data_IF_958626960199
#
_entry.id   IF_958626960199
#
_cell.length_a   1.000
_cell.length_b   1.000
_cell.length_c   1.000
_cell.angle_alpha   90.00
_cell.angle_beta   90.00
_cell.angle_gamma   90.00
#
_symmetry.space_group_name_H-M   'P 1'
#
loop_
_entity.id
_entity.type
_entity.pdbx_description
1 polymer ?
#
# COMPACT_ATOMS: atom_id res chain seq x y z
N UNK A 1 5.49 12.73 -18.64
CA UNK A 1 5.59 11.67 -18.96
C UNK A 1 5.13 10.89 -17.89
N UNK A 2 4.63 9.30 -18.72
CA UNK A 2 3.85 8.75 -18.25
C UNK A 2 4.57 7.62 -17.18
N UNK A 3 4.18 7.80 -15.70
CA UNK A 3 5.13 6.98 -14.73
C UNK A 3 4.94 5.45 -14.70
N UNK A 4 5.96 4.92 -15.11
CA UNK A 4 5.39 3.24 -15.02
C UNK A 4 5.07 2.92 -13.76
N UNK A 5 3.84 2.14 -13.83
CA UNK A 5 3.41 1.29 -12.66
C UNK A 5 4.18 0.15 -12.57
N UNK A 6 4.47 -0.48 -11.49
CA UNK A 6 5.15 -1.65 -11.48
C UNK A 6 3.96 -3.31 -10.32
N UNK A 7 4.39 -4.14 -10.70
CA UNK A 7 4.00 -5.33 -9.61
C UNK A 7 2.81 -5.98 -10.60
N UNK A 8 1.40 -6.32 -9.87
CA UNK A 8 0.91 -7.48 -10.21
C UNK A 8 -0.28 -7.28 -10.50
N UNK A 9 -1.45 -7.46 -11.07
CA UNK A 9 -2.91 -6.92 -11.16
C UNK A 9 -4.07 -7.92 -11.83
N UNK A 10 -4.72 -8.59 -10.93
CA UNK A 10 -5.71 -9.46 -11.49
C UNK A 10 -6.89 -8.79 -12.62
N UNK A 11 -6.76 -9.25 -13.59
CA UNK A 11 -7.55 -8.16 -14.89
C UNK A 11 -8.90 -8.46 -14.20
N UNK A 12 -9.28 -9.18 -13.70
CA UNK A 12 -10.50 -8.07 -13.08
C UNK A 12 -10.65 -7.33 -11.69
N UNK A 13 -9.72 -6.59 -11.72
CA UNK A 13 -9.32 -4.84 -10.92
C UNK A 13 -8.56 -4.47 -11.60
N UNK A 14 -8.80 -4.37 -13.41
CA UNK A 14 -8.12 -3.62 -14.29
C UNK A 14 -8.64 -1.96 -13.67
N UNK A 15 -9.78 -2.00 -13.68
CA UNK A 15 -10.05 -0.27 -13.28
C UNK A 15 -9.27 0.49 -12.14
N UNK A 16 -9.05 -0.57 -10.98
CA UNK A 16 -8.17 0.01 -9.77
C UNK A 16 -6.41 0.29 -10.66
N UNK A 17 -5.93 -0.12 -11.40
CA UNK A 17 -4.49 0.28 -12.08
C UNK A 17 -5.03 1.23 -12.86
N UNK A 18 -6.14 1.40 -13.72
CA UNK A 18 -6.29 2.51 -14.06
C UNK A 18 -6.39 4.10 -13.51
N UNK A 19 -7.40 3.88 -12.33
CA UNK A 19 -6.98 4.95 -11.39
C UNK A 19 -5.94 5.41 -10.80
N UNK A 20 -5.08 4.43 -10.29
CA UNK A 20 -4.13 4.28 -10.08
C UNK A 20 -2.83 5.30 -11.04
N UNK A 21 -3.24 4.43 -12.15
CA UNK A 21 -2.11 5.52 -13.41
C UNK A 21 -2.61 6.71 -13.53
N UNK A 22 -3.84 7.38 -13.60
CA UNK A 22 -4.36 8.31 -13.75
C UNK A 22 -4.04 9.54 -12.89
N UNK A 23 -3.63 9.11 -11.38
CA UNK A 23 -3.42 9.98 -10.35
C UNK A 23 -2.04 10.11 -10.17
N UNK A 24 -1.52 9.12 -10.55
CA UNK A 24 0.12 9.26 -10.82
C UNK A 24 0.45 10.39 -12.24
N UNK A 25 -0.20 9.93 -13.29
CA UNK A 25 -0.04 10.96 -14.32
C UNK A 25 -0.36 12.23 -14.27
N UNK A 26 -1.89 12.69 -13.44
CA UNK A 26 -2.61 13.69 -13.31
C UNK A 26 -1.03 14.58 -12.13
N UNK A 27 -0.37 14.33 -11.51
CA UNK A 27 0.79 14.63 -10.54
C UNK A 27 -0.11 15.00 -9.14
N UNK A 28 -1.59 14.43 -9.03
CA UNK A 28 -2.65 14.52 -7.76
C UNK A 28 -1.58 13.83 -6.49
N UNK A 29 -1.04 12.49 -6.79
CA UNK A 29 -0.08 11.24 -6.53
C UNK A 29 1.76 12.13 -6.16
N UNK A 30 2.37 12.00 -5.29
CA UNK A 30 3.68 12.16 -5.89
C UNK A 30 4.10 10.70 -6.26
N UNK A 31 3.85 9.31 -5.46
CA UNK A 31 3.95 8.01 -5.08
C UNK A 31 3.34 7.51 -4.17
N UNK A 32 2.83 6.05 -4.93
CA UNK A 32 1.86 5.34 -4.03
C UNK A 32 2.00 3.86 -4.28
N UNK A 33 1.80 3.23 -3.19
CA UNK A 33 1.48 1.82 -3.16
C UNK A 33 0.04 1.17 -2.97
N UNK A 34 -0.47 0.60 -3.47
CA UNK A 34 -1.82 -0.15 -3.01
C UNK A 34 -1.66 -1.99 -2.85
N UNK A 35 -2.48 -2.87 -2.41
CA UNK A 35 -2.57 -3.97 -2.40
C UNK A 35 -4.13 -4.28 -1.85
N UNK A 36 -4.26 -5.71 -2.64
CA UNK A 36 -5.72 -6.05 -2.04
C UNK A 36 -5.40 -7.48 -2.32
N UNK A 37 -5.95 -7.88 -0.80
CA UNK A 37 -6.01 -9.40 -0.82
C UNK A 37 -7.38 -10.32 -0.04
N UNK A 38 -7.75 -11.06 -1.22
CA UNK A 38 -8.81 -11.72 -1.10
C UNK A 38 -8.69 -13.54 -0.66
N UNK A 39 -9.25 -13.96 0.10
CA UNK A 39 -8.63 -14.87 0.39
C UNK A 39 -7.20 -15.52 1.14
N UNK A 40 -6.76 -14.84 1.01
CA UNK A 40 -4.73 -15.08 1.48
C UNK A 40 -4.35 -14.81 -0.16
N UNK A 41 -5.41 -14.53 -1.28
CA UNK A 41 -4.28 -14.42 -2.18
C UNK A 41 -4.24 -12.37 -2.93
N UNK A 42 -3.34 -11.64 -3.11
CA UNK A 42 -3.11 -10.73 -3.65
C UNK A 42 -2.99 -10.56 -4.90
N UNK A 43 -4.78 -10.04 -4.97
CA UNK A 43 -4.83 -10.19 -6.68
C UNK A 43 -4.47 -8.73 -7.01
N UNK A 44 -4.15 -7.46 -6.38
CA UNK A 44 -3.52 -6.29 -6.14
C UNK A 44 -2.51 -5.99 -5.69
N UNK A 45 -1.36 -5.92 -6.47
CA UNK A 45 -0.05 -5.66 -5.31
C UNK A 45 0.62 -4.43 -6.56
N UNK A 46 0.43 -3.42 -6.95
CA UNK A 46 0.91 -2.23 -7.17
C UNK A 46 1.79 -1.04 -6.46
N UNK A 47 2.42 -0.58 -6.96
CA UNK A 47 3.34 0.72 -6.78
C UNK A 47 4.09 1.62 -7.84
N UNK A 48 4.22 2.97 -7.83
CA UNK A 48 4.67 3.42 -8.96
C UNK A 48 4.65 4.69 -8.11
N UNK A 49 5.71 5.45 -9.35
CA UNK A 49 5.10 7.84 -8.90
C UNK A 49 7.28 8.14 -7.97
N UNK A 50 7.51 8.51 -7.07
CA UNK A 50 8.37 8.81 -6.64
C UNK A 50 8.60 8.24 -4.21
N UNK A 51 9.12 8.48 -4.30
CA UNK A 51 9.61 8.10 -2.80
C UNK A 51 10.23 9.66 -1.66
N UNK A 52 10.14 10.90 -2.67
CA UNK A 52 11.25 11.54 -2.34
C UNK A 52 10.05 12.83 -3.41
N UNK A 53 10.01 14.54 -2.56
CA UNK A 53 9.55 15.37 -2.86
C UNK A 53 10.07 15.89 -3.90
N UNK A 54 11.43 16.13 -4.45
CA UNK A 54 12.15 16.70 -5.26
C UNK A 54 12.29 15.46 -6.68
N UNK A 55 11.69 14.13 -6.20
CA UNK A 55 11.44 13.18 -7.10
C UNK A 55 12.79 12.58 -8.12
N UNK A 56 13.90 12.66 -7.21
CA UNK A 56 14.95 11.95 -7.46
C UNK A 56 15.01 10.66 -7.13
N UNK A 57 14.27 10.14 -5.99
CA UNK A 57 14.11 8.62 -5.93
C UNK A 57 12.41 8.29 -6.58
N UNK A 58 12.40 7.22 -7.07
CA UNK A 58 11.53 6.20 -7.57
C UNK A 58 10.93 5.49 -6.48
N UNK A 59 9.48 5.45 -6.25
CA UNK A 59 8.62 4.59 -5.68
C UNK A 59 9.46 3.15 -5.82
N UNK A 60 10.10 2.07 -4.87
CA UNK A 60 9.90 0.84 -5.22
C UNK A 60 9.03 -0.35 -4.49
N UNK A 61 9.53 -1.72 -4.43
CA UNK A 61 8.36 -2.72 -4.04
C UNK A 61 8.52 -2.57 -2.50
N UNK A 62 10.04 -2.50 -2.05
CA UNK A 62 9.81 -2.48 -0.99
C UNK A 62 10.44 -0.95 -0.19
N UNK A 63 9.41 0.25 -0.63
CA UNK A 63 9.47 1.66 0.15
C UNK A 63 8.54 1.39 1.03
N UNK A 64 9.69 1.40 2.19
CA UNK A 64 9.20 2.25 3.75
C UNK A 64 8.38 4.06 3.27
N UNK A 65 7.08 3.59 3.78
CA UNK A 65 6.48 4.90 4.06
C UNK A 65 5.91 5.35 6.11
N UNK A 66 5.85 6.01 6.34
CA UNK A 66 5.37 6.33 7.69
C UNK A 66 3.70 6.12 7.45
N UNK A 67 3.18 5.29 8.10
CA UNK A 67 1.77 4.72 8.15
C UNK A 67 0.95 5.86 9.51
N UNK A 68 1.81 6.64 9.78
CA UNK A 68 0.49 7.47 10.92
C UNK A 68 -0.42 6.65 11.60
N UNK A 69 -1.48 7.23 11.65
CA UNK A 69 -2.21 6.32 13.00
C UNK A 69 -3.03 5.00 12.40
N UNK A 70 -2.70 4.17 11.11
CA UNK A 70 -2.97 3.29 11.31
C UNK A 70 -2.11 2.10 11.93
N UNK A 71 -0.69 2.42 12.80
CA UNK A 71 -0.09 1.57 13.81
C UNK A 71 -0.90 1.29 14.47
N UNK A 72 -1.92 1.81 14.98
CA UNK A 72 -2.59 1.87 16.30
C UNK A 72 -3.63 0.45 16.09
N UNK A 73 -3.87 0.02 14.60
CA UNK A 73 -4.65 -1.15 14.91
C UNK A 73 -3.32 -2.49 15.15
N UNK A 74 -2.41 -2.31 14.40
CA UNK A 74 -1.12 -3.22 15.00
C UNK A 74 -0.86 -3.25 15.95
N UNK A 75 -0.58 -2.24 16.85
CA UNK A 75 -0.62 -1.96 18.31
C UNK A 75 -1.74 -2.81 18.99
N UNK A 76 -3.39 -2.81 19.03
CA UNK A 76 -4.53 -3.24 19.46
C UNK A 76 -4.45 -4.56 18.91
N UNK A 77 -3.86 -5.11 17.93
CA UNK A 77 -3.89 -6.49 17.23
C UNK A 77 -2.65 -7.20 18.30
N UNK A 78 -1.75 -6.62 18.31
CA UNK A 78 -0.48 -7.52 19.08
C UNK A 78 -1.24 -7.30 20.74
N UNK A 79 -2.29 -6.59 21.34
CA UNK A 79 -3.08 -6.37 22.53
C UNK A 79 -3.80 -7.95 22.86
N UNK A 80 -4.35 -7.59 21.60
CA UNK A 80 -5.65 -8.86 21.40
C UNK A 80 -5.31 -9.95 21.39
N UNK A 81 -4.25 -10.21 20.80
CA UNK A 81 -3.17 -11.55 20.64
C UNK A 81 -2.78 -12.08 22.58
N UNK A 82 -2.62 -11.24 23.26
CA UNK A 82 -1.75 -11.11 24.67
C UNK A 82 -3.41 -11.62 25.48
N UNK A 83 -4.38 -10.78 24.71
CA UNK A 83 -5.79 -11.37 25.87
C UNK A 83 -6.11 -12.74 25.63
N UNK A 84 -5.93 -13.15 24.01
CA UNK A 84 -6.54 -14.54 23.49
C UNK A 84 -5.30 -15.32 24.69
N UNK A 85 -3.94 -15.19 24.94
CA UNK A 85 -3.33 -15.87 25.60
C UNK A 85 -3.77 -16.14 26.88
N UNK A 86 -4.24 -15.13 27.43
CA UNK A 86 -4.41 -15.36 29.01
C UNK A 86 -3.63 -13.95 29.32
N UNK A 87 -2.74 -13.16 28.73
CA UNK A 87 -1.38 -12.60 29.66
C UNK A 87 -1.51 -11.71 29.57
N UNK A 88 -3.04 -10.47 29.10
CA UNK A 88 -3.74 -9.66 29.35
C UNK A 88 -5.34 -9.71 30.06
N UNK A 89 -5.34 -9.06 30.75
CA UNK A 89 -7.01 -8.52 30.87
C UNK A 89 -7.12 -7.81 30.68
N UNK A 90 -8.93 -8.06 29.70
CA UNK A 90 -9.88 -6.91 29.65
C UNK A 90 -10.30 -5.94 30.40
#
# INVERSE_FOLDING_TARGET
MQQQIQGHVDPRFTEVLKSFQKFLDTGEELGASIAVNIDGENVVDIWGGFSTEDRTKTWERDTIVNVFSTTKTVCALAALILVDRGLLST
#
